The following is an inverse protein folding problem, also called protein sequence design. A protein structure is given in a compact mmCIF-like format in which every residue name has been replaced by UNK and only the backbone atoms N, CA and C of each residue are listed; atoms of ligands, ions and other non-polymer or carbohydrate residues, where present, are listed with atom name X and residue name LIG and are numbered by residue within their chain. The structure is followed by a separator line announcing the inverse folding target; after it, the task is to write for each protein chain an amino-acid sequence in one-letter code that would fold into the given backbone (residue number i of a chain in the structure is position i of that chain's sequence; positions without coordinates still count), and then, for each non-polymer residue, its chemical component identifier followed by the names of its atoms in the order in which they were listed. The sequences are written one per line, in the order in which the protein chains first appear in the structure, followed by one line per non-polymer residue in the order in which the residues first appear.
data_IF_320241614672
#
_entry.id   IF_320241614672
#
_cell.length_a   1.000
_cell.length_b   1.000
_cell.length_c   1.000
_cell.angle_alpha   90.00
_cell.angle_beta   90.00
_cell.angle_gamma   90.00
#
_symmetry.space_group_name_H-M   'P 1'
#
loop_
_entity.id
_entity.type
_entity.pdbx_description
1 polymer ?
#
# COMPACT_ATOMS: atom_id res chain seq x y z
N UNK A 1 0.93 -28.49 -14.19
CA UNK A 1 1.77 -28.29 -13.01
C UNK A 1 2.12 -26.97 -14.68
N UNK A 2 2.36 -25.48 -14.35
CA UNK A 2 2.80 -24.43 -14.77
C UNK A 2 3.96 -23.92 -14.22
N UNK A 3 4.96 -23.60 -15.23
CA UNK A 3 6.14 -22.63 -14.24
C UNK A 3 6.13 -21.01 -14.20
N UNK A 4 6.50 -20.09 -13.51
CA UNK A 4 6.40 -18.71 -13.60
C UNK A 4 6.27 -18.09 -15.01
N UNK A 5 7.19 -18.42 -16.28
CA UNK A 5 7.37 -18.16 -17.44
C UNK A 5 5.75 -18.32 -18.25
N UNK A 6 5.40 -19.91 -18.23
CA UNK A 6 4.45 -19.74 -18.96
C UNK A 6 3.07 -19.43 -18.15
N UNK A 7 2.56 -19.49 -17.08
CA UNK A 7 1.70 -18.35 -16.56
C UNK A 7 2.04 -17.14 -17.22
N UNK A 8 2.77 -16.29 -16.82
CA UNK A 8 3.34 -14.71 -17.65
C UNK A 8 2.91 -14.75 -19.17
N UNK A 9 3.22 -15.82 -20.07
CA UNK A 9 2.95 -16.39 -21.71
C UNK A 9 2.09 -16.37 -22.00
N UNK A 10 0.87 -16.92 -21.22
CA UNK A 10 -0.62 -17.25 -20.73
C UNK A 10 -1.13 -16.31 -20.86
N UNK A 11 -0.81 -15.11 -19.57
CA UNK A 11 -1.09 -14.15 -19.72
C UNK A 11 -1.40 -13.26 -20.62
N UNK A 12 -0.09 -13.13 -20.95
CA UNK A 12 -0.26 -11.98 -22.17
C UNK A 12 -0.71 -12.37 -23.07
N UNK A 13 -1.01 -13.53 -23.92
CA UNK A 13 -1.77 -14.55 -24.89
C UNK A 13 -3.30 -13.96 -24.54
N UNK A 14 -3.74 -14.53 -23.53
CA UNK A 14 -4.69 -14.25 -22.61
C UNK A 14 -6.04 -13.06 -22.88
N UNK A 15 -4.86 -12.18 -22.07
CA UNK A 15 -5.46 -10.77 -21.57
C UNK A 15 -4.78 -9.27 -22.68
N UNK A 16 -4.36 -10.07 -23.45
CA UNK A 16 -4.41 -8.38 -24.11
C UNK A 16 -2.87 -7.58 -23.80
N UNK A 17 -1.99 -8.16 -23.34
CA UNK A 17 -1.05 -7.53 -22.37
C UNK A 17 0.31 -7.05 -23.52
N UNK A 18 0.51 -6.30 -23.35
CA UNK A 18 1.94 -6.08 -24.27
C UNK A 18 3.28 -6.20 -23.38
N UNK A 19 4.14 -7.15 -24.62
CA UNK A 19 5.41 -7.57 -24.07
C UNK A 19 6.36 -6.49 -23.67
N UNK A 20 7.02 -6.75 -22.82
CA UNK A 20 7.70 -5.44 -21.78
C UNK A 20 9.39 -6.44 -21.93
N UNK A 21 10.29 -5.74 -22.20
CA UNK A 21 11.66 -6.78 -22.21
C UNK A 21 12.07 -6.29 -20.75
N UNK A 22 11.68 -5.72 -20.21
CA UNK A 22 12.23 -5.62 -18.51
C UNK A 22 11.11 -6.46 -17.84
N UNK A 23 10.16 -6.54 -17.86
CA UNK A 23 9.48 -7.87 -17.56
C UNK A 23 9.82 -9.17 -18.11
N UNK A 24 9.98 -9.72 -19.05
CA UNK A 24 10.70 -10.40 -19.57
C UNK A 24 11.83 -11.32 -18.49
N UNK A 25 13.06 -9.97 -18.61
CA UNK A 25 14.17 -10.67 -17.79
C UNK A 25 13.85 -10.54 -16.64
N UNK A 26 13.01 -10.09 -15.84
CA UNK A 26 12.69 -10.53 -14.50
C UNK A 26 12.02 -11.59 -14.63
N UNK A 27 10.70 -12.16 -15.61
CA UNK A 27 9.98 -13.18 -15.45
C UNK A 27 11.39 -14.37 -15.62
N UNK A 28 11.76 -14.67 -16.72
CA UNK A 28 13.29 -15.47 -16.64
C UNK A 28 13.90 -15.85 -15.12
N UNK A 29 14.56 -14.72 -14.56
CA UNK A 29 15.17 -15.03 -13.11
C UNK A 29 14.22 -15.64 -12.17
N UNK A 30 12.81 -14.75 -12.24
CA UNK A 30 12.15 -16.12 -11.45
C UNK A 30 11.76 -17.15 -11.70
N UNK A 31 11.79 -17.07 -12.94
CA UNK A 31 11.23 -18.57 -13.99
C UNK A 31 12.87 -19.42 -13.02
N UNK A 32 14.11 -19.54 -13.25
CA UNK A 32 15.35 -19.93 -12.90
C UNK A 32 15.31 -19.92 -11.21
N UNK A 33 14.77 -19.31 -10.70
CA UNK A 33 14.80 -18.98 -9.25
C UNK A 33 13.70 -20.07 -8.73
N UNK A 34 12.62 -20.58 -9.19
CA UNK A 34 11.69 -21.19 -9.23
C UNK A 34 12.00 -22.90 -9.55
N UNK A 35 13.00 -23.21 -10.59
CA UNK A 35 13.66 -24.46 -10.70
C UNK A 35 14.67 -24.89 -9.91
N UNK A 36 15.35 -23.80 -9.37
CA UNK A 36 16.20 -24.37 -8.29
C UNK A 36 15.80 -24.50 -6.62
N UNK A 37 14.63 -23.96 -6.94
CA UNK A 37 13.71 -24.20 -5.22
C UNK A 37 13.64 -25.50 -5.44
N UNK A 38 12.76 -26.12 -6.70
CA UNK A 38 12.19 -27.60 -6.89
C UNK A 38 13.38 -28.63 -6.62
N UNK A 39 14.57 -28.14 -7.40
CA UNK A 39 15.69 -28.97 -7.30
C UNK A 39 16.39 -28.99 -5.89
N UNK A 40 16.28 -28.10 -5.19
CA UNK A 40 16.87 -27.68 -3.58
C UNK A 40 18.05 -26.91 -3.99
N UNK A 41 18.36 -26.63 -5.34
CA UNK A 41 19.86 -26.05 -5.24
C UNK A 41 19.76 -24.57 -5.23
N UNK A 42 19.26 -23.72 -3.62
CA UNK A 42 19.15 -22.54 -2.99
C UNK A 42 20.67 -21.92 -2.87
N UNK A 43 20.76 -20.96 -2.81
CA UNK A 43 22.53 -20.40 -2.38
C UNK A 43 21.96 -18.97 -1.91
N UNK A 44 23.14 -18.44 -1.21
CA UNK A 44 22.74 -17.22 -0.30
C UNK A 44 21.85 -15.82 -1.50
N UNK A 45 22.43 -16.00 -2.79
CA UNK A 45 21.41 -14.94 -3.51
C UNK A 45 20.46 -15.81 -3.91
N UNK A 46 19.77 -16.57 -3.78
CA UNK A 46 18.51 -16.76 -4.29
C UNK A 46 17.22 -16.40 -3.92
N UNK A 47 17.63 -14.81 -3.25
CA UNK A 47 16.83 -14.29 -2.91
C UNK A 47 16.72 -13.10 -4.11
N UNK A 48 15.68 -12.14 -4.34
CA UNK A 48 15.23 -11.52 -5.75
C UNK A 48 14.13 -10.37 -4.71
N UNK A 49 14.88 -9.52 -5.30
CA UNK A 49 14.20 -8.12 -5.36
C UNK A 49 13.54 -7.03 -6.62
N UNK A 50 12.09 -6.96 -6.56
CA UNK A 50 12.31 -6.30 -7.53
C UNK A 50 11.85 -5.01 -7.78
N UNK A 51 12.34 -4.20 -8.07
CA UNK A 51 11.99 -2.39 -7.47
C UNK A 51 11.76 -1.53 -9.20
N UNK A 52 11.01 -0.67 -8.67
CA UNK A 52 11.23 0.58 -10.26
C UNK A 52 9.23 1.17 -9.94
N UNK A 53 9.14 1.91 -10.19
CA UNK A 53 7.63 2.74 -10.09
C UNK A 53 6.24 2.15 -10.30
N UNK A 54 5.55 2.92 -9.75
CA UNK A 54 4.44 2.04 -9.75
C UNK A 54 3.75 1.73 -11.55
N UNK A 55 3.71 1.07 -11.19
CA UNK A 55 2.37 0.46 -12.77
C UNK A 55 2.80 -0.51 -13.70
N UNK A 56 4.52 -0.99 -13.16
CA UNK A 56 5.76 -1.74 -14.24
C UNK A 56 5.19 -3.18 -14.03
N UNK A 57 4.28 -3.96 -12.85
CA UNK A 57 3.79 -4.63 -13.46
C UNK A 57 4.69 -6.24 -12.04
N UNK A 58 5.52 -5.08 -11.28
CA UNK A 58 6.16 -6.04 -10.29
C UNK A 58 5.29 -6.96 -9.08
N UNK A 59 4.14 -6.44 -9.18
CA UNK A 59 3.10 -7.29 -8.13
C UNK A 59 2.79 -8.33 -9.09
N UNK A 60 2.80 -8.73 -10.39
CA UNK A 60 2.18 -9.26 -11.08
C UNK A 60 3.40 -10.65 -11.78
N UNK A 61 4.33 -9.85 -11.67
CA UNK A 61 5.13 -10.83 -12.05
C UNK A 61 5.81 -12.09 -10.55
N UNK A 62 5.42 -11.36 -9.27
CA UNK A 62 5.34 -12.06 -7.67
C UNK A 62 4.40 -13.22 -7.93
N UNK A 63 2.69 -12.79 -8.38
CA UNK A 63 1.78 -13.28 -8.50
C UNK A 63 1.81 -14.68 -9.65
N UNK A 64 2.62 -14.30 -10.71
CA UNK A 64 3.41 -15.88 -11.78
C UNK A 64 3.85 -16.57 -11.08
N UNK A 65 5.00 -16.28 -9.73
CA UNK A 65 5.81 -17.15 -9.18
C UNK A 65 4.83 -17.51 -8.27
N UNK A 66 4.22 -16.73 -7.99
CA UNK A 66 3.61 -17.54 -6.47
C UNK A 66 2.48 -18.51 -6.92
N UNK A 67 1.65 -18.42 -7.81
CA UNK A 67 1.06 -19.09 -8.65
C UNK A 67 1.51 -20.71 -9.46
N UNK A 68 2.83 -20.29 -9.50
CA UNK A 68 3.32 -21.53 -10.37
C UNK A 68 3.82 -21.88 -8.64
N UNK A 69 4.02 -22.00 -7.83
CA UNK A 69 4.45 -22.47 -6.73
C UNK A 69 3.04 -23.16 -5.93
N UNK A 70 2.14 -22.74 -5.83
CA UNK A 70 0.81 -22.95 -5.15
C UNK A 70 0.07 -24.05 -6.12
N UNK A 71 0.74 -24.22 -7.56
CA UNK A 71 0.41 -25.71 -8.42
C UNK A 71 1.03 -26.53 -8.25
N UNK A 72 1.91 -26.57 -7.86
CA UNK A 72 3.27 -27.61 -7.59
C UNK A 72 4.01 -28.10 -6.27
N UNK A 73 4.90 -28.64 -6.00
CA UNK A 73 4.80 -29.24 -4.37
C UNK A 73 5.41 -28.02 -3.81
N UNK A 74 5.98 -26.72 -4.07
CA UNK A 74 5.93 -25.67 -3.35
C UNK A 74 5.10 -24.70 -2.48
N UNK A 75 3.83 -25.25 -3.35
CA UNK A 75 2.71 -24.76 -2.22
C UNK A 75 2.79 -24.48 -0.61
N UNK A 76 2.51 -25.46 -0.09
CA UNK A 76 2.78 -25.65 1.33
C UNK A 76 3.91 -24.96 1.86
N UNK A 77 4.80 -24.64 1.06
CA UNK A 77 6.23 -23.78 1.92
C UNK A 77 6.14 -22.30 1.11
N UNK A 78 5.55 -22.24 0.38
CA UNK A 78 5.60 -20.53 0.15
C UNK A 78 4.26 -19.75 0.57
N UNK A 79 4.71 -18.35 1.51
CA UNK A 79 3.97 -17.45 2.16
C UNK A 79 3.62 -16.06 1.23
N UNK A 80 2.55 -15.42 0.64
CA UNK A 80 2.73 -14.37 0.40
C UNK A 80 1.95 -13.29 1.17
N UNK A 81 2.05 -12.18 1.56
CA UNK A 81 1.94 -11.55 2.59
C UNK A 81 2.71 -9.84 2.12
N UNK A 82 1.49 -9.07 2.40
CA UNK A 82 1.92 -7.30 1.92
C UNK A 82 2.77 -7.01 3.13
N UNK A 83 3.87 -6.09 3.13
CA UNK A 83 4.83 -5.42 4.10
C UNK A 83 4.21 -4.76 5.53
N UNK A 84 3.05 -4.38 5.37
CA UNK A 84 2.56 -3.80 6.52
C UNK A 84 2.11 -4.74 7.25
N UNK A 85 1.22 -6.31 7.04
CA UNK A 85 0.35 -6.99 7.71
C UNK A 85 1.64 -7.85 7.79
N UNK A 86 2.53 -8.24 7.62
CA UNK A 86 3.99 -8.91 7.95
C UNK A 86 4.49 -8.01 8.97
N UNK A 87 4.97 -6.87 9.29
CA UNK A 87 5.51 -6.16 10.72
C UNK A 87 4.06 -5.90 11.54
N UNK A 88 2.63 -6.21 10.97
CA UNK A 88 1.67 -5.90 12.17
C UNK A 88 1.76 -7.91 12.92
N UNK A 89 1.89 -8.81 11.82
CA UNK A 89 2.34 -10.31 12.10
C UNK A 89 3.34 -10.27 13.65
N UNK A 90 4.63 -10.05 12.82
CA UNK A 90 5.56 -9.44 13.41
C UNK A 90 5.96 -9.31 14.86
N UNK A 91 5.13 -8.03 15.27
CA UNK A 91 5.30 -7.37 16.45
C UNK A 91 3.42 -7.95 17.12
N UNK A 92 2.91 -8.69 16.70
CA UNK A 92 2.06 -9.66 17.45
C UNK A 92 2.99 -10.75 17.68
N UNK A 93 3.67 -11.76 17.36
CA UNK A 93 4.85 -12.58 17.79
C UNK A 93 5.62 -12.53 18.45
N UNK A 94 6.48 -11.33 18.73
CA UNK A 94 7.03 -10.50 19.63
C UNK A 94 6.60 -11.22 21.23
N UNK A 95 5.37 -10.73 20.86
CA UNK A 95 4.48 -10.37 22.06
C UNK A 95 4.31 -11.38 22.93
N UNK A 96 3.79 -12.54 22.28
CA UNK A 96 3.93 -14.12 22.31
C UNK A 96 4.94 -14.87 22.76
N UNK A 97 6.06 -14.13 22.14
CA UNK A 97 7.90 -14.51 22.79
C UNK A 97 8.39 -13.62 23.97
N UNK A 98 7.28 -12.88 24.62
CA UNK A 98 7.52 -12.10 25.55
C UNK A 98 8.31 -12.45 26.43
N UNK A 99 9.43 -12.12 27.21
CA UNK A 99 10.46 -12.57 28.56
C UNK A 99 11.08 -13.70 28.02
N UNK A 100 11.51 -14.20 26.87
CA UNK A 100 12.73 -14.91 26.17
C UNK A 100 13.31 -14.20 25.89
N UNK A 101 14.95 -14.81 25.95
CA UNK A 101 15.80 -13.95 25.46
C UNK A 101 16.06 -13.98 23.93
N UNK A 102 15.95 -13.26 23.00
CA UNK A 102 16.16 -12.81 21.82
C UNK A 102 14.58 -13.26 21.24
N UNK A 103 13.48 -12.98 21.68
CA UNK A 103 12.46 -13.16 21.13
C UNK A 103 12.15 -13.30 19.50
N UNK A 104 13.24 -12.63 18.94
CA UNK A 104 13.04 -12.65 17.54
C UNK A 104 13.43 -13.60 16.50
N UNK A 105 14.76 -14.48 17.31
CA UNK A 105 15.23 -15.82 16.85
C UNK A 105 13.90 -16.90 17.03
N UNK A 106 13.05 -16.73 18.34
CA UNK A 106 11.89 -17.98 18.01
C UNK A 106 10.96 -17.58 16.91
N UNK A 107 10.65 -16.26 16.93
CA UNK A 107 9.71 -15.83 15.80
C UNK A 107 10.22 -16.50 14.10
N UNK A 108 11.53 -16.07 13.90
CA UNK A 108 12.37 -16.94 12.76
C UNK A 108 12.30 -18.21 13.04
N UNK A 109 12.34 -18.95 13.92
CA UNK A 109 11.90 -20.20 13.89
C UNK A 109 10.52 -20.76 13.67
N UNK A 110 9.61 -19.96 14.06
CA UNK A 110 8.20 -20.63 13.93
C UNK A 110 7.81 -20.24 12.41
N UNK A 111 8.74 -19.25 11.70
CA UNK A 111 8.23 -18.68 10.30
C UNK A 111 8.95 -19.91 9.29
N UNK A 112 10.30 -19.87 9.57
CA UNK A 112 10.95 -21.19 8.71
C UNK A 112 10.27 -22.42 9.31
N UNK A 113 9.66 -22.86 10.05
CA UNK A 113 8.84 -24.36 9.98
C UNK A 113 7.80 -24.27 9.10
N UNK A 114 7.05 -23.62 8.61
CA UNK A 114 6.16 -23.29 8.26
C UNK A 114 6.55 -22.77 6.65
N UNK A 115 7.48 -22.21 6.03
CA UNK A 115 7.84 -21.55 5.42
C UNK A 115 9.14 -21.01 4.69
N UNK A 116 9.39 -21.77 3.65
CA UNK A 116 10.82 -21.62 2.73
C UNK A 116 11.01 -20.65 2.11
N UNK A 117 10.10 -19.93 1.65
CA UNK A 117 9.50 -18.94 0.62
C UNK A 117 9.03 -17.94 0.82
N UNK A 118 9.01 -16.89 1.02
CA UNK A 118 8.37 -15.47 1.88
C UNK A 118 8.49 -14.76 0.81
N UNK A 119 7.01 -14.70 -0.54
CA UNK A 119 7.07 -13.21 -1.25
C UNK A 119 6.82 -12.01 -0.29
N UNK A 120 6.91 -10.88 -0.17
CA UNK A 120 6.30 -9.36 0.12
C UNK A 120 6.08 -8.66 -0.38
N UNK A 121 4.97 -8.62 -0.45
CA UNK A 121 4.98 -6.97 -1.50
C UNK A 121 4.95 -5.86 -0.90
N UNK A 122 5.16 -5.04 -1.66
CA UNK A 122 5.21 -3.47 -1.36
C UNK A 122 5.95 -3.45 -0.28
N UNK A 123 7.51 -3.58 0.00
CA UNK A 123 8.53 -3.34 0.93
C UNK A 123 8.57 -1.98 1.00
N UNK A 124 8.15 -1.70 1.85
CA UNK A 124 8.53 0.05 2.52
C UNK A 124 9.00 0.11 3.34
N UNK A 125 9.99 1.04 4.37
CA UNK A 125 10.03 1.12 5.67
C UNK A 125 10.33 2.69 5.87
N UNK A 126 9.38 3.45 6.60
CA UNK A 126 8.67 4.53 7.34
C UNK A 126 8.91 4.73 8.49
N UNK A 127 9.49 3.81 9.54
CA UNK A 127 9.76 4.19 10.93
C UNK A 127 11.42 3.37 11.22
N UNK A 128 11.95 4.00 12.59
CA UNK A 128 13.35 3.05 12.33
C UNK A 128 13.16 2.08 13.40
N UNK A 129 12.11 1.82 14.12
CA UNK A 129 11.70 0.32 14.76
C UNK A 129 11.71 -0.58 14.12
N UNK A 130 10.45 -0.04 13.41
CA UNK A 130 10.44 -1.43 11.96
C UNK A 130 11.55 -1.49 11.28
N UNK A 131 12.24 -0.58 10.84
CA UNK A 131 13.50 -1.13 10.08
C UNK A 131 14.70 -1.59 10.22
N UNK A 132 15.12 -1.47 11.99
CA UNK A 132 15.60 -2.17 13.12
C UNK A 132 15.05 -3.72 13.27
N UNK A 133 13.83 -4.06 13.21
CA UNK A 133 13.38 -4.92 13.49
C UNK A 133 13.23 -6.07 12.37
N UNK A 134 12.96 -5.60 11.19
CA UNK A 134 13.77 -5.76 9.92
C UNK A 134 14.38 -6.06 9.25
N UNK A 135 15.63 -6.00 9.94
CA UNK A 135 16.84 -6.00 9.64
C UNK A 135 17.30 -7.10 10.36
N UNK A 136 17.26 -7.29 11.60
CA UNK A 136 17.92 -8.48 11.87
C UNK A 136 16.78 -9.99 12.09
N UNK A 137 15.45 -9.75 11.75
CA UNK A 137 14.58 -10.64 11.52
C UNK A 137 15.52 -11.07 9.82
N UNK A 138 15.50 -10.14 8.82
CA UNK A 138 15.87 -10.82 7.46
C UNK A 138 17.20 -11.11 7.53
N UNK A 139 18.33 -11.13 8.30
CA UNK A 139 19.54 -11.80 8.42
C UNK A 139 19.47 -12.86 9.35
N UNK A 140 18.92 -13.12 10.18
CA UNK A 140 18.58 -14.81 10.56
C UNK A 140 17.16 -15.62 9.85
N UNK A 141 16.68 -14.99 8.83
CA UNK A 141 16.42 -15.98 7.84
C UNK A 141 17.09 -16.10 6.86
N UNK A 142 17.78 -15.37 6.26
CA UNK A 142 18.52 -15.49 4.80
C UNK A 142 19.69 -16.52 5.96
N UNK A 143 20.39 -16.15 6.78
CA UNK A 143 21.54 -16.86 7.14
C UNK A 143 20.57 -18.56 7.53
N UNK A 144 19.44 -19.06 7.76
CA UNK A 144 18.55 -20.14 7.63
C UNK A 144 18.17 -20.79 6.29
N UNK A 145 18.54 -20.20 5.16
CA UNK A 145 18.33 -20.50 3.90
C UNK A 145 16.93 -19.84 3.57
N UNK A 146 16.02 -19.40 4.03
CA UNK A 146 14.87 -18.49 3.44
C UNK A 146 14.90 -17.65 2.19
N UNK A 147 14.13 -17.94 1.10
CA UNK A 147 14.07 -17.24 0.02
C UNK A 147 13.07 -16.36 0.20
N UNK A 148 13.66 -15.14 -0.11
CA UNK A 148 13.13 -13.98 -0.14
C UNK A 148 12.73 -13.37 -1.49
N UNK A 149 11.23 -13.35 -2.20
CA UNK A 149 10.74 -12.46 -3.05
C UNK A 149 10.45 -11.29 -2.50
N UNK A 150 10.79 -10.18 -3.27
CA UNK A 150 10.06 -8.44 -2.92
C UNK A 150 10.11 -7.45 -3.75
N UNK A 151 8.76 -6.82 -3.73
CA UNK A 151 8.55 -5.84 -4.89
C UNK A 151 8.40 -4.57 -3.73
N UNK A 152 9.23 -3.49 -4.39
CA UNK A 152 8.95 -2.13 -3.90
C UNK A 152 9.22 -1.14 -4.81
N UNK A 153 8.67 0.13 -4.64
CA UNK A 153 8.96 1.03 -6.08
C UNK A 153 10.20 1.75 -5.76
N UNK A 154 11.24 1.35 -4.54
CA UNK A 154 12.34 1.65 -3.98
C UNK A 154 12.90 0.66 -3.73
N UNK A 155 14.39 1.45 -4.94
CA UNK A 155 15.38 0.66 -4.52
C UNK A 155 16.25 0.46 -3.26
N UNK A 156 16.82 -0.77 -2.85
CA UNK A 156 17.46 -0.91 -1.53
C UNK A 156 17.86 0.10 -0.84
N UNK A 157 19.54 0.57 -1.56
CA UNK A 157 20.07 1.25 -0.81
C UNK A 157 19.32 2.81 -0.64
N UNK A 158 18.19 3.48 -0.85
CA UNK A 158 16.92 4.10 -0.38
C UNK A 158 16.04 4.09 0.25
N UNK A 159 16.35 2.27 0.84
CA UNK A 159 14.86 2.03 1.76
C UNK A 159 15.13 3.09 3.60
N UNK A 160 14.11 3.46 3.57
CA UNK A 160 14.09 4.55 4.83
C UNK A 160 15.63 6.07 4.33
N UNK A 161 15.59 6.37 3.15
CA UNK A 161 16.29 7.56 2.53
C UNK A 161 15.49 8.84 3.65
N UNK A 162 16.61 9.79 4.50
CA UNK A 162 16.05 10.64 5.42
C UNK A 162 15.60 10.23 6.41
N UNK A 163 15.24 8.90 7.04
CA UNK A 163 14.51 8.88 8.31
C UNK A 163 15.47 8.95 9.32
N UNK A 164 15.05 9.21 10.10
CA UNK A 164 15.62 9.45 12.11
C UNK A 164 16.52 8.58 12.28
N UNK A 165 18.03 8.75 12.52
CA UNK A 165 18.81 7.70 12.75
C UNK A 165 19.03 6.49 11.81
N UNK A 166 18.88 6.87 9.90
CA UNK A 166 19.14 5.74 9.11
C UNK A 166 20.50 5.09 9.36
N UNK A 167 21.54 5.93 9.99
CA UNK A 167 22.84 4.99 10.33
C UNK A 167 22.78 3.48 10.72
N UNK A 168 22.06 3.90 11.63
CA UNK A 168 21.68 2.22 12.63
C UNK A 168 21.20 1.17 11.67
N UNK A 169 20.12 1.36 10.29
CA UNK A 169 19.55 0.69 9.37
C UNK A 169 20.30 0.57 8.75
N UNK A 170 21.68 0.98 8.11
CA UNK A 170 22.78 0.93 6.95
C UNK A 170 23.07 -0.41 7.02
N UNK A 171 23.41 -1.35 8.16
CA UNK A 171 23.67 -2.60 8.36
C UNK A 171 22.71 -3.58 7.80
N UNK A 172 21.62 -3.25 8.38
CA UNK A 172 20.42 -3.91 7.18
C UNK A 172 20.09 -3.88 5.54
N UNK A 173 20.40 -2.75 5.18
CA UNK A 173 20.63 -2.22 3.79
C UNK A 173 21.94 -3.09 3.33
N UNK A 174 22.33 -3.53 4.24
CA UNK A 174 24.16 -4.08 3.27
C UNK A 174 23.65 -5.93 3.27
N UNK A 175 23.43 -5.94 4.45
CA UNK A 175 22.40 -7.61 4.67
C UNK A 175 21.63 -7.88 3.50
N UNK A 176 20.89 -6.59 2.83
CA UNK A 176 19.78 -7.27 1.69
C UNK A 176 20.53 -7.22 0.38
N UNK A 177 21.03 -5.79 0.27
CA UNK A 177 22.26 -6.29 -0.77
C UNK A 177 23.13 -7.31 -1.18
N UNK A 178 23.47 -8.05 0.04
CA UNK A 178 24.49 -9.33 -0.25
C UNK A 178 23.44 -10.32 -0.28
N UNK A 179 22.57 -10.76 -0.34
CA UNK A 179 21.62 -11.50 -0.33
C UNK A 179 20.19 -11.69 -1.68
N UNK A 180 20.29 -10.35 -1.76
CA UNK A 180 19.46 -10.24 -2.79
C UNK A 180 19.75 -9.73 -4.15
N UNK A 181 19.30 -10.72 -5.33
CA UNK A 181 19.39 -10.28 -6.60
C UNK A 181 18.55 -9.06 -6.85
N UNK A 182 18.72 -7.96 -6.74
CA UNK A 182 18.47 -6.57 -7.40
C UNK A 182 17.75 -6.28 -8.74
N UNK A 183 16.68 -6.34 -9.29
CA UNK A 183 15.81 -6.44 -10.64
C UNK A 183 15.38 -4.92 -10.59
N UNK A 184 15.84 -4.07 -11.79
CA UNK A 184 15.38 -3.05 -11.86
C UNK A 184 13.81 -2.94 -12.60
N UNK A 185 12.41 -2.48 -12.58
CA UNK A 185 11.56 -2.60 -13.89
C UNK A 185 11.82 -1.24 -14.06
N UNK A 186 12.62 -1.17 -15.19
CA UNK A 186 12.74 -0.07 -15.98
C UNK A 186 11.70 0.32 -17.27
N UNK A 187 10.80 -0.77 -17.57
CA UNK A 187 10.24 -0.43 -18.92
C UNK A 187 9.42 0.86 -18.39
N UNK A 188 9.53 1.49 -19.80
CA UNK A 188 8.78 2.94 -19.98
C UNK A 188 7.19 2.79 -19.95
N UNK A 189 6.34 1.86 -20.25
CA UNK A 189 5.02 2.10 -19.86
C UNK A 189 4.54 1.70 -18.97
N UNK A 190 3.36 1.99 -18.45
CA UNK A 190 2.37 1.48 -17.19
C UNK A 190 1.76 0.62 -17.97
N UNK A 191 1.70 -0.94 -17.19
CA UNK A 191 0.80 -1.68 -17.68
C UNK A 191 -0.56 -1.83 -17.58
N UNK A 192 -0.54 -1.12 -16.18
CA UNK A 192 -2.11 -1.20 -15.67
C UNK A 192 -3.14 -0.20 -16.53
N UNK A 193 -2.82 1.12 -17.04
CA UNK A 193 -2.92 1.65 -18.22
C UNK A 193 -3.82 1.51 -19.29
N UNK A 194 -3.09 -0.12 -20.20
CA UNK A 194 -3.99 -0.64 -21.22
C UNK A 194 -5.19 -1.33 -20.83
N UNK A 195 -5.55 -1.17 -19.69
CA UNK A 195 -6.72 -2.54 -19.08
C UNK A 195 -7.91 -0.57 -18.25
N UNK A 196 -7.69 -0.14 -18.37
CA UNK A 196 -8.40 1.08 -17.94
C UNK A 196 -9.30 1.51 -18.72
N UNK A 197 -9.40 0.69 -19.86
CA UNK A 197 -10.59 0.87 -20.77
C UNK A 197 -12.21 0.79 -20.55
N UNK A 198 -12.55 1.06 -19.70
CA UNK A 198 -13.74 0.79 -18.98
C UNK A 198 -14.75 1.77 -18.03
N UNK A 199 -14.33 3.02 -17.57
CA UNK A 199 -15.60 3.79 -16.94
C UNK A 199 -15.90 3.63 -15.77
N UNK A 200 -17.10 3.80 -14.97
CA UNK A 200 -17.00 5.73 -14.14
C UNK A 200 -17.17 5.84 -12.70
N UNK A 201 -15.76 5.51 -12.07
CA UNK A 201 -15.66 5.07 -10.71
C UNK A 201 -15.09 6.68 -10.41
N UNK A 202 -14.58 7.61 -11.19
CA UNK A 202 -13.83 8.73 -10.83
C UNK A 202 -14.44 9.85 -11.44
N UNK A 203 -15.04 10.68 -11.24
CA UNK A 203 -15.80 11.85 -11.94
C UNK A 203 -15.28 13.04 -11.25
N UNK A 204 -15.06 14.28 -12.31
CA UNK A 204 -14.42 15.53 -12.30
C UNK A 204 -15.40 16.78 -11.72
N UNK A 205 -15.38 17.68 -11.47
CA UNK A 205 -16.19 18.73 -11.14
C UNK A 205 -15.53 19.56 -10.52
N UNK A 206 -16.41 21.02 -10.88
CA UNK A 206 -15.59 21.63 -10.33
C UNK A 206 -15.82 22.00 -8.90
N UNK A 207 -15.05 22.26 -7.79
CA UNK A 207 -15.01 22.35 -6.44
C UNK A 207 -15.07 23.60 -5.88
N UNK A 208 -16.16 24.66 -5.60
CA UNK A 208 -16.33 25.93 -5.22
C UNK A 208 -15.89 26.22 -3.93
N UNK A 209 -14.71 26.57 -3.73
CA UNK A 209 -13.80 27.01 -2.49
C UNK A 209 -14.29 27.55 -1.29
N UNK A 210 -15.54 27.84 -1.64
CA UNK A 210 -16.59 28.45 -0.45
C UNK A 210 -18.02 27.41 -0.11
N UNK A 211 -18.21 26.77 -1.07
CA UNK A 211 -19.13 25.93 -1.01
C UNK A 211 -19.13 24.99 0.53
N UNK A 212 -20.06 25.17 1.04
CA UNK A 212 -20.66 24.68 3.08
C UNK A 212 -20.68 22.89 2.53
N UNK A 213 -19.90 22.21 3.27
CA UNK A 213 -19.58 20.69 2.84
C UNK A 213 -21.13 20.13 3.20
N UNK A 214 -21.96 19.51 2.55
CA UNK A 214 -23.24 19.37 2.32
C UNK A 214 -23.48 18.45 1.00
N UNK A 215 -24.50 17.80 0.95
CA UNK A 215 -25.08 17.30 -0.08
C UNK A 215 -25.29 18.14 -1.02
N UNK A 216 -25.03 18.19 -2.25
CA UNK A 216 -25.48 18.92 -3.52
C UNK A 216 -25.83 17.30 -4.68
N UNK A 217 -27.49 17.39 -4.34
CA UNK A 217 -28.11 15.98 -5.32
C UNK A 217 -27.77 16.59 -6.60
N UNK A 218 -27.14 17.33 -7.36
CA UNK A 218 -26.75 17.36 -8.23
C UNK A 218 -25.52 16.70 -8.77
N UNK A 219 -24.28 16.11 -7.40
CA UNK A 219 -23.34 16.06 -7.95
C UNK A 219 -23.06 14.36 -8.31
N UNK A 220 -22.74 14.33 -9.70
CA UNK A 220 -23.02 12.69 -10.37
C UNK A 220 -22.52 11.36 -9.46
N UNK A 221 -21.58 11.63 -8.41
CA UNK A 221 -21.51 10.40 -7.50
C UNK A 221 -22.71 10.10 -6.34
N UNK A 222 -23.50 11.19 -6.33
CA UNK A 222 -24.51 11.14 -5.43
C UNK A 222 -25.36 10.50 -6.18
N UNK A 223 -26.13 11.07 -7.60
CA UNK A 223 -26.98 10.52 -8.21
C UNK A 223 -26.29 8.83 -8.70
N UNK A 224 -25.20 8.11 -8.83
CA UNK A 224 -24.91 7.33 -8.61
C UNK A 224 -24.96 6.31 -7.50
N UNK A 225 -24.84 6.69 -6.39
CA UNK A 225 -25.38 6.49 -5.33
C UNK A 225 -26.48 5.99 -5.07
N UNK A 226 -27.66 6.94 -5.36
CA UNK A 226 -28.77 6.63 -5.31
C UNK A 226 -29.58 5.97 -6.03
N UNK A 227 -28.86 5.40 -8.00
CA UNK A 227 -29.11 5.06 -8.75
C UNK A 227 -28.43 3.34 -7.98
N UNK A 228 -27.31 2.96 -7.33
CA UNK A 228 -27.00 1.98 -6.49
C UNK A 228 -27.71 1.55 -5.58
N UNK A 229 -28.29 2.21 -4.91
CA UNK A 229 -29.13 2.08 -3.72
C UNK A 229 -30.68 1.23 -4.35
N UNK A 230 -30.66 1.62 -5.51
CA UNK A 230 -31.99 0.81 -6.27
C UNK A 230 -33.15 0.96 -5.21
N UNK A 231 -34.08 0.32 -4.72
CA UNK A 231 -35.36 0.64 -4.17
C UNK A 231 -35.29 0.76 -2.40
N UNK A 232 -33.88 0.31 -2.22
CA UNK A 232 -33.39 0.39 -0.73
C UNK A 232 -33.58 1.90 0.41
N UNK A 233 -34.09 1.99 0.72
CA UNK A 233 -34.41 3.15 2.17
C UNK A 233 -32.81 4.01 2.27
N UNK A 234 -32.91 5.17 1.68
CA UNK A 234 -31.71 6.40 2.04
C UNK A 234 -32.34 6.77 3.46
N UNK A 235 -31.10 6.88 3.89
CA UNK A 235 -31.00 7.38 5.32
C UNK A 235 -30.08 8.66 5.18
N UNK A 236 -30.90 9.93 5.38
CA UNK A 236 -29.13 11.06 5.08
C UNK A 236 -28.91 11.81 6.61
N UNK A 237 -27.84 12.48 6.71
CA UNK A 237 -27.39 13.06 7.89
C UNK A 237 -27.12 12.00 9.02
N UNK A 238 -26.67 10.66 8.69
CA UNK A 238 -26.66 10.07 9.52
C UNK A 238 -25.43 10.17 10.43
N UNK A 239 -25.50 10.29 12.01
CA UNK A 239 -24.29 9.81 12.67
C UNK A 239 -23.77 8.82 12.98
N UNK A 240 -22.84 8.15 11.86
CA UNK A 240 -22.35 6.93 12.13
C UNK A 240 -21.06 6.62 12.90
N UNK A 241 -21.35 5.87 14.32
CA UNK A 241 -20.48 5.87 15.22
C UNK A 241 -19.37 5.00 15.13
N UNK A 242 -18.15 4.92 13.99
CA UNK A 242 -16.98 4.45 13.89
C UNK A 242 -15.88 4.22 15.14
N UNK A 243 -16.00 3.03 15.41
CA UNK A 243 -15.08 3.03 17.14
C UNK A 243 -15.85 4.01 18.10
N UNK A 244 -14.57 5.07 18.55
CA UNK A 244 -15.14 5.64 19.32
C UNK A 244 -15.75 6.84 18.90
N UNK A 245 -16.00 7.05 18.00
CA UNK A 245 -16.10 8.84 16.72
C UNK A 245 -17.61 8.71 16.27
N UNK A 246 -18.01 9.41 16.18
CA UNK A 246 -18.85 9.74 15.67
C UNK A 246 -18.54 10.99 14.19
N UNK A 247 -18.73 9.91 13.27
CA UNK A 247 -18.58 10.67 11.36
C UNK A 247 -19.81 10.69 11.19
N UNK A 248 -19.98 12.08 10.66
CA UNK A 248 -21.39 12.73 9.85
C UNK A 248 -21.03 12.21 8.63
N UNK A 249 -22.09 11.10 7.89
CA UNK A 249 -22.58 10.39 6.74
C UNK A 249 -23.73 11.05 6.23
N UNK A 250 -23.09 11.60 4.97
CA UNK A 250 -23.99 12.20 4.02
C UNK A 250 -25.50 11.38 3.68
N UNK A 251 -25.73 10.44 3.11
CA UNK A 251 -26.24 9.50 3.34
C UNK A 251 -26.13 7.99 3.34
N UNK A 252 -26.56 7.02 3.94
CA UNK A 252 -26.41 5.79 4.08
C UNK A 252 -28.17 4.94 3.67
N UNK A 253 -27.38 4.07 2.49
CA UNK A 253 -28.53 2.83 1.87
C UNK A 253 -27.99 1.28 2.19
N UNK A 254 -27.88 0.57 2.91
CA UNK A 254 -27.53 -0.63 3.37
C UNK A 254 -26.11 -0.61 3.92
N UNK A 255 -25.42 -1.07 2.63
CA UNK A 255 -23.72 -1.24 2.66
C UNK A 255 -23.13 0.05 2.16
N UNK A 256 -23.96 0.96 1.53
CA UNK A 256 -23.15 1.83 0.79
C UNK A 256 -23.49 3.07 1.81
N UNK A 257 -22.36 3.79 1.64
CA UNK A 257 -22.10 5.24 2.39
C UNK A 257 -21.04 5.91 1.41
N UNK A 258 -21.86 7.26 1.97
CA UNK A 258 -21.86 8.24 1.52
C UNK A 258 -20.89 9.47 2.22
N UNK A 259 -20.46 10.20 1.68
CA UNK A 259 -19.24 11.01 2.55
C UNK A 259 -18.43 11.95 1.95
N UNK A 260 -18.85 13.43 2.24
CA UNK A 260 -17.72 14.53 1.30
C UNK A 260 -16.43 13.85 2.23
N UNK A 261 -15.69 14.35 1.42
CA UNK A 261 -13.84 14.55 1.88
C UNK A 261 -13.64 15.12 3.61
N UNK A 262 -14.19 16.36 3.70
CA UNK A 262 -14.10 17.06 4.19
C UNK A 262 -14.70 15.93 5.85
N UNK A 263 -15.48 15.39 5.73
CA UNK A 263 -16.53 14.73 6.94
C UNK A 263 -15.41 13.38 7.34
N UNK A 264 -14.97 12.92 6.31
CA UNK A 264 -14.20 11.81 6.17
C UNK A 264 -12.39 12.15 6.23
N UNK A 265 -11.96 13.28 5.95
CA UNK A 265 -10.27 13.06 6.62
C UNK A 265 -10.11 14.61 7.23
N UNK A 266 -11.00 15.64 7.04
CA UNK A 266 -10.39 16.97 8.41
C UNK A 266 -10.51 16.45 9.79
N UNK A 267 -10.96 15.92 10.42
CA UNK A 267 -11.49 15.30 11.73
C UNK A 267 -10.43 14.75 12.63
N UNK A 268 -10.72 14.41 13.61
CA UNK A 268 -9.49 13.59 14.63
C UNK A 268 -9.79 11.95 13.52
N UNK A 269 -8.74 11.58 13.06
CA UNK A 269 -8.93 10.14 12.30
C UNK A 269 -8.05 9.48 12.07
N UNK A 270 -7.98 8.32 12.18
CA UNK A 270 -6.94 7.39 12.00
C UNK A 270 -6.42 6.36 11.60
N UNK A 271 -6.20 5.03 10.77
CA UNK A 271 -6.23 4.17 10.24
C UNK A 271 -7.18 3.10 10.64
N UNK A 272 -7.36 3.10 12.26
CA UNK A 272 -8.03 2.42 12.99
C UNK A 272 -9.75 2.55 12.24
N UNK A 273 -10.28 4.26 12.11
CA UNK A 273 -11.42 3.95 11.69
C UNK A 273 -11.64 4.03 10.23
N UNK A 274 -10.37 3.69 9.12
CA UNK A 274 -10.90 3.37 7.93
C UNK A 274 -10.84 1.59 8.28
N UNK A 275 -10.11 1.04 8.84
CA UNK A 275 -10.54 -0.42 8.96
C UNK A 275 -11.86 -0.74 9.83
N UNK A 276 -12.59 -0.30 10.56
CA UNK A 276 -13.88 -0.32 11.03
C UNK A 276 -14.68 -0.11 9.72
N UNK A 277 -14.80 0.92 9.02
CA UNK A 277 -15.55 1.10 8.32
C UNK A 277 -15.80 0.36 6.63
N UNK A 278 -14.48 -0.02 6.59
CA UNK A 278 -14.18 -1.72 5.43
C UNK A 278 -14.75 -2.70 5.68
N UNK A 279 -14.75 -3.15 6.89
CA UNK A 279 -15.68 -4.01 7.65
C UNK A 279 -17.54 -4.00 7.47
N UNK A 280 -17.32 -2.78 7.63
CA UNK A 280 -19.05 -2.30 6.99
C UNK A 280 -19.89 -2.05 6.13
N UNK A 281 -19.01 -1.58 4.63
CA UNK A 281 -19.00 -0.68 3.90
C UNK A 281 -18.47 -1.87 2.69
N UNK A 282 -19.77 -2.01 1.51
CA UNK A 282 -19.17 -2.37 0.69
C UNK A 282 -18.73 -1.50 -0.60
N UNK A 283 -19.37 -0.50 -0.36
CA UNK A 283 -19.04 0.42 -1.26
C UNK A 283 -18.85 1.64 -0.66
N UNK A 284 -17.68 3.09 -0.91
CA UNK A 284 -17.83 4.00 -0.41
C UNK A 284 -18.19 5.29 -1.33
N UNK A 285 -19.04 6.24 -1.33
CA UNK A 285 -19.26 6.85 -2.22
C UNK A 285 -18.25 8.47 -1.43
N UNK A 286 -17.43 9.30 -2.16
CA UNK A 286 -16.28 10.16 -1.99
C UNK A 286 -16.79 11.28 -2.66
N UNK A 287 -17.14 12.26 -1.78
CA UNK A 287 -17.82 13.65 -2.86
C UNK A 287 -16.50 14.53 -2.42
N UNK A 288 -16.32 15.82 -3.71
CA UNK A 288 -15.73 16.88 -3.19
C UNK A 288 -14.50 16.63 -2.76
N UNK A 289 -13.40 15.44 -3.42
CA UNK A 289 -11.94 15.74 -2.75
C UNK A 289 -11.15 16.43 -3.68
N UNK A 290 -10.61 17.35 -2.34
CA UNK A 290 -9.48 18.60 -3.36
C UNK A 290 -8.94 18.40 -3.83
N UNK A 291 -7.97 18.95 -4.88
CA UNK A 291 -6.66 18.89 -5.02
C UNK A 291 -5.64 19.12 -3.33
N UNK A 292 -4.78 18.15 -3.29
CA UNK A 292 -4.04 17.76 -1.95
C UNK A 292 -2.65 18.37 -2.31
N UNK A 293 -1.78 18.27 -1.29
CA UNK A 293 -0.16 19.06 -1.41
C UNK A 293 0.08 20.20 -2.04
N UNK A 294 1.19 20.79 -2.37
CA UNK A 294 1.77 21.50 -2.64
C UNK A 294 3.29 22.24 -2.01
N UNK A 295 4.15 23.49 -2.20
CA UNK A 295 5.06 24.06 -1.86
C UNK A 295 5.31 23.79 -0.40
N UNK A 296 6.23 23.29 -0.51
CA UNK A 296 6.72 22.83 0.96
C UNK A 296 6.75 24.33 2.05
N UNK A 297 5.76 24.57 2.85
CA UNK A 297 6.22 26.19 3.29
C UNK A 297 6.59 25.93 5.20
N UNK A 298 7.47 26.53 5.66
CA UNK A 298 7.89 26.59 6.83
C UNK A 298 7.19 27.02 7.40
N UNK A 299 6.30 26.42 8.52
CA UNK A 299 6.03 26.48 9.68
C UNK A 299 6.57 26.68 10.51
N UNK A 300 7.13 28.64 11.06
CA UNK A 300 7.13 28.61 12.47
C UNK A 300 6.32 28.55 13.60
N UNK A 301 6.57 26.97 14.29
CA UNK A 301 5.88 26.39 15.46
C UNK A 301 6.24 28.16 16.44
N UNK A 302 4.73 28.49 16.82
CA UNK A 302 4.55 29.74 18.43
C UNK A 302 4.97 28.73 19.30
N UNK A 303 5.82 29.63 20.32
CA UNK A 303 6.47 28.79 21.19
C UNK A 303 4.90 29.35 22.14
N UNK A 304 4.50 28.55 22.75
CA UNK A 304 3.28 28.84 24.04
C UNK A 304 4.73 29.03 25.31
N UNK A 305 4.40 29.40 26.13
CA UNK A 305 5.02 30.04 27.30
C UNK A 305 5.00 28.58 28.61
N UNK A 306 6.18 28.02 28.81
CA UNK A 306 5.90 27.69 30.50
C UNK A 306 5.97 25.79 30.41
N UNK A 307 6.39 25.26 30.12
CA UNK A 307 7.73 24.28 31.27
C UNK A 307 8.83 23.74 30.85
N UNK A 308 9.87 23.57 31.25
CA UNK A 308 10.99 22.96 30.97
C UNK A 308 11.14 21.49 31.94
N UNK A 309 11.07 20.84 30.56
CA UNK A 309 11.91 19.26 30.81
C UNK A 309 13.51 19.03 29.63
N UNK A 310 14.40 19.18 29.97
CA UNK A 310 15.39 18.94 29.50
C UNK A 310 15.83 17.43 28.40
N UNK A 311 15.09 17.88 26.85
CA UNK A 311 15.33 17.06 26.27
C UNK A 311 16.63 17.83 24.89
N UNK A 312 17.50 17.49 25.26
CA UNK A 312 18.86 17.54 24.00
C UNK A 312 18.23 18.26 22.74
N UNK A 313 18.80 19.76 23.10
CA UNK A 313 18.34 20.56 22.16
C UNK A 313 19.57 20.55 20.64
N UNK A 314 19.47 19.50 20.31
CA UNK A 314 20.20 19.07 18.76
C UNK A 314 19.19 18.50 17.96
N UNK A 315 17.50 17.86 18.10
CA UNK A 315 16.57 17.78 17.41
C UNK A 315 15.84 18.71 17.48
N UNK A 316 15.70 19.92 17.90
CA UNK A 316 14.43 20.59 17.72
C UNK A 316 14.60 21.58 17.04
N UNK A 317 15.61 21.83 15.82
CA UNK A 317 15.36 22.99 14.98
C UNK A 317 15.35 22.46 13.48
N UNK A 318 14.55 21.07 13.76
CA UNK A 318 14.65 20.89 11.98
C UNK A 318 13.16 21.30 11.88
N UNK A 319 13.27 22.55 10.58
CA UNK A 319 11.86 22.98 10.41
C UNK A 319 10.62 21.83 10.14
N UNK A 320 9.75 21.65 10.89
CA UNK A 320 8.55 20.97 10.15
C UNK A 320 7.74 21.46 9.32
N UNK A 321 8.02 21.25 7.84
CA UNK A 321 7.61 22.10 6.66
C UNK A 321 6.76 21.03 6.30
N UNK A 322 5.32 21.21 6.47
CA UNK A 322 4.35 20.61 6.22
C UNK A 322 3.86 21.35 4.80
N UNK A 323 3.37 20.36 3.80
CA UNK A 323 2.56 21.49 3.08
C UNK A 323 1.26 20.92 3.08
N UNK A 324 0.31 22.11 2.69
CA UNK A 324 -1.02 22.27 2.52
C UNK A 324 -1.80 20.70 2.47
N UNK A 325 -2.62 20.06 3.46
CA UNK A 325 -3.01 19.16 2.87
C UNK A 325 -2.47 18.00 2.84
N UNK A 326 -1.23 17.80 3.58
CA UNK A 326 -0.27 16.27 3.52
C UNK A 326 -1.11 15.08 4.98
N UNK A 327 -1.53 16.37 5.52
CA UNK A 327 -2.44 15.15 6.97
C UNK A 327 -3.24 14.40 6.22
N UNK A 328 -4.33 15.24 5.47
CA UNK A 328 -5.33 14.66 5.07
C UNK A 328 -4.76 14.03 2.96
N UNK A 329 -3.81 13.44 2.94
CA UNK A 329 -3.22 13.45 1.75
C UNK A 329 -2.99 11.85 2.62
N UNK A 330 -2.35 11.73 3.56
CA UNK A 330 -2.08 10.41 4.10
C UNK A 330 -3.26 9.82 4.74
N UNK A 331 -4.19 10.51 5.71
CA UNK A 331 -5.51 9.56 5.61
C UNK A 331 -5.83 9.01 4.61
N UNK A 332 -6.21 10.01 3.43
CA UNK A 332 -6.56 9.63 1.93
C UNK A 332 -5.94 8.06 1.63
N UNK A 333 -4.85 7.95 1.80
CA UNK A 333 -3.96 7.12 1.40
C UNK A 333 -4.10 5.78 2.31
N UNK A 334 -4.41 6.11 3.80
CA UNK A 334 -4.61 4.99 4.60
C UNK A 334 -5.96 4.51 4.43
N UNK A 335 -7.02 5.25 3.52
CA UNK A 335 -8.36 4.77 3.30
C UNK A 335 -8.45 3.72 2.39
N UNK A 336 -7.56 4.57 1.09
CA UNK A 336 -7.69 4.01 -0.26
C UNK A 336 -7.30 2.26 0.25
N UNK A 337 -5.89 2.47 0.73
CA UNK A 337 -5.24 0.96 0.71
C UNK A 337 -5.94 0.01 1.41
N UNK A 338 -7.24 0.57 2.60
CA UNK A 338 -7.96 -0.18 3.29
C UNK A 338 -9.33 -0.79 2.81
N UNK A 339 -9.96 -0.29 1.70
CA UNK A 339 -10.74 -0.42 0.48
C UNK A 339 -10.06 -1.33 -0.30
N UNK A 340 -8.94 -0.96 -1.04
CA UNK A 340 -8.21 -2.08 -1.72
C UNK A 340 -8.16 -3.35 -1.06
N UNK A 341 -7.51 -3.39 0.28
CA UNK A 341 -6.98 -4.84 1.08
C UNK A 341 -7.89 -5.27 1.22
N UNK A 342 -9.84 -5.00 1.62
CA UNK A 342 -10.22 -5.50 1.74
C UNK A 342 -11.50 -5.87 0.61
N UNK A 343 -10.75 -5.17 -0.93
CA UNK A 343 -11.80 -5.59 -1.82
C UNK A 343 -13.19 -4.58 -1.67
N UNK A 344 -12.99 -3.75 -1.61
CA UNK A 344 -14.20 -2.88 -1.28
C UNK A 344 -14.40 -1.53 -2.72
N UNK A 345 -15.44 -1.43 -2.95
CA UNK A 345 -15.60 -0.17 -4.10
C UNK A 345 -15.54 0.59 -3.20
N UNK A 346 -15.00 1.57 -3.95
CA UNK A 346 -14.76 3.50 -4.05
C UNK A 346 -15.40 4.29 -5.17
N UNK A 347 -16.31 4.96 -4.94
CA UNK A 347 -16.44 6.34 -5.98
C UNK A 347 -16.65 7.65 -5.69
N UNK A 348 -15.71 8.29 -6.83
CA UNK A 348 -14.70 9.54 -6.26
C UNK A 348 -15.33 10.45 -7.00
N UNK A 349 -15.61 11.64 -6.07
CA UNK A 349 -15.71 12.93 -7.13
C UNK A 349 -14.86 13.76 -6.47
N UNK A 350 -13.65 14.51 -7.67
CA UNK A 350 -12.66 15.50 -7.29
C UNK A 350 -12.76 16.54 -8.30
N UNK A 351 -11.79 17.60 -7.80
CA UNK A 351 -11.75 18.88 -8.00
C UNK A 351 -10.34 18.98 -9.48
N UNK A 352 -9.78 17.70 -9.46
CA UNK A 352 -8.61 17.46 -10.19
C UNK A 352 -9.11 16.29 -10.88
N UNK A 353 -8.30 16.08 -12.12
CA UNK A 353 -7.89 14.52 -12.76
C UNK A 353 -6.56 13.78 -11.52
N UNK A 354 -7.17 12.63 -11.60
CA UNK A 354 -6.35 11.50 -10.45
C UNK A 354 -5.02 11.81 -10.51
N UNK A 355 -4.54 12.37 -11.76
CA UNK A 355 -2.97 12.63 -11.73
C UNK A 355 -2.23 14.23 -11.14
N UNK A 356 -3.45 14.58 -10.72
CA UNK A 356 -3.11 16.18 -10.40
C UNK A 356 -3.86 16.09 -9.12
N UNK A 357 -4.47 15.20 -8.49
CA UNK A 357 -4.99 14.75 -6.85
C UNK A 357 -3.71 15.45 -5.60
N UNK A 358 -2.42 15.13 -5.97
CA UNK A 358 -1.59 15.30 -5.07
C UNK A 358 -0.22 16.23 -5.97
N UNK A 359 -0.08 17.80 -5.75
CA UNK A 359 0.77 18.35 -6.53
C UNK A 359 2.24 18.59 -5.66
N UNK A 360 2.23 17.76 -4.57
CA UNK A 360 3.75 17.51 -3.98
C UNK A 360 3.73 17.62 -2.54
N UNK A 361 4.77 17.38 -2.06
CA UNK A 361 4.99 17.36 -0.87
C UNK A 361 5.61 16.20 0.23
N UNK A 362 5.72 15.55 1.42
CA UNK A 362 6.05 14.50 1.69
C UNK A 362 5.45 13.02 1.22
N UNK A 363 4.50 12.78 0.84
CA UNK A 363 4.02 11.44 0.49
C UNK A 363 3.72 11.25 -0.93
N UNK A 364 4.57 12.02 -1.72
CA UNK A 364 4.88 11.90 -2.98
C UNK A 364 4.92 10.46 -3.47
N UNK A 365 5.56 9.73 -3.18
CA UNK A 365 4.98 7.82 -3.77
C UNK A 365 4.61 6.86 -2.75
N UNK A 366 4.22 7.74 -2.08
CA UNK A 366 2.79 6.87 -1.29
C UNK A 366 1.45 7.45 -1.91
N UNK A 367 1.61 8.56 -2.68
CA UNK A 367 0.18 8.92 -3.17
C UNK A 367 0.63 8.57 -4.53
N UNK A 368 1.44 8.52 -5.52
CA UNK A 368 1.81 7.66 -7.27
C UNK A 368 0.95 6.51 -6.55
N UNK A 369 1.28 5.64 -5.54
CA UNK A 369 0.80 4.35 -5.42
C UNK A 369 -0.84 4.18 -5.08
N UNK A 370 -1.26 5.66 -4.29
CA UNK A 370 -3.12 5.34 -4.32
C UNK A 370 -3.31 6.01 -5.64
N UNK A 371 -2.99 6.65 -6.38
CA UNK A 371 -3.74 6.92 -7.89
C UNK A 371 -3.65 5.73 -8.77
N UNK A 372 -2.28 4.85 -8.66
CA UNK A 372 -2.64 3.39 -9.39
C UNK A 372 -3.72 2.56 -8.68
N UNK A 373 -3.82 2.15 -7.16
CA UNK A 373 -5.12 1.38 -6.46
C UNK A 373 -6.59 2.00 -7.41
N UNK A 374 -6.50 3.46 -7.05
CA UNK A 374 -7.81 3.94 -7.34
C UNK A 374 -7.92 3.76 -8.99
N UNK A 375 -6.90 3.42 -9.76
CA UNK A 375 -6.99 3.04 -11.48
C UNK A 375 -7.65 1.12 -11.20
N UNK A 376 -6.59 0.68 -10.49
CA UNK A 376 -7.30 -0.63 -10.85
C UNK A 376 -8.62 -0.72 -10.58
N UNK A 377 -9.28 -0.60 -8.72
CA UNK A 377 -10.32 -0.44 -8.49
C UNK A 377 -11.50 0.39 -9.83
N UNK A 378 -11.02 0.55 -10.72
CA UNK A 378 -12.00 1.09 -11.82
C UNK A 378 -12.22 -0.04 -12.72
N UNK A 379 -11.56 -1.25 -12.73
CA UNK A 379 -11.44 -2.37 -13.59
C UNK A 379 -12.73 -3.67 -13.29
N UNK A 380 -13.30 -4.22 -14.26
CA UNK A 380 -14.23 -5.13 -13.80
C UNK A 380 -14.19 -6.07 -12.67
N UNK A 381 -13.24 -6.45 -12.28
CA UNK A 381 -13.11 -6.90 -10.93
C UNK A 381 -13.58 -7.07 -9.86
N UNK A 382 -13.95 -5.62 -9.78
CA UNK A 382 -15.09 -5.13 -8.78
C UNK A 382 -15.67 -4.69 -9.23
N UNK A 383 -16.96 -4.35 -10.37
CA UNK A 383 -17.92 -4.45 -10.93
C UNK A 383 -19.00 -5.59 -10.46
N UNK A 384 -18.29 -6.81 -10.34
CA UNK A 384 -19.28 -7.66 -9.98
C UNK A 384 -19.05 -8.20 -8.62
N UNK A 385 -18.54 -7.38 -7.37
CA UNK A 385 -19.15 -7.47 -6.16
C UNK A 385 -19.68 -6.48 -5.83
#
# INVERSE_FOLDING_TARGET
MSTPLQIYQKNIQDKGYRQDDAQLEAIEVLQQLFVDLKKGQITAHSSVYLWGRVGRGKTYLMDCFYDACLSNALGSQVKRIHYYRFMQYLHRQLKVHQGKKDPLVYVAKDLLKQYKILCLDEFFVSDIADAMLLGRLMKVLFEQGLVLIATSNVEPTQLYKDGLQRDRFLPAIATLEHYLQVLHMSGAEDHRLAKASGFPNYYIEAIEADAKPGLNEQQPVFHRFIADSGSATVQRDVDLTIESRVIKCLAVSERLYCFSFEQLFVGPRSANDYIALSKIADCVYLLSVPQMGGALNERKVARGTEDTYNINQKVADRPFVLAQGDDEARRFISFIDELYDQQRQVVISAAVELSQLYLGGRVVFEFERTVSRIIEMQGDEYAEN
#
